data_IF_277955588400
#
_entry.id   IF_277955588400
#
_cell.length_a   1.000
_cell.length_b   1.000
_cell.length_c   1.000
_cell.angle_alpha   90.00
_cell.angle_beta   90.00
_cell.angle_gamma   90.00
#
_symmetry.space_group_name_H-M   'P 1'
#
loop_
_entity.id
_entity.type
_entity.pdbx_description
1 polymer ?
#
# COMPACT_ATOMS: atom_id res chain seq x y z
N UNK A 1 11.17 -11.64 17.94
CA UNK A 1 10.39 -11.40 17.39
C UNK A 1 10.56 -11.41 15.92
N UNK A 2 10.11 -12.51 14.93
CA UNK A 2 9.82 -12.65 13.55
C UNK A 2 8.66 -11.83 12.82
N UNK A 3 9.49 -11.28 11.50
CA UNK A 3 7.96 -11.05 10.52
C UNK A 3 7.24 -12.01 9.77
N UNK A 4 6.35 -11.92 10.20
CA UNK A 4 5.07 -13.14 9.45
C UNK A 4 5.01 -12.14 7.35
N UNK A 5 5.20 -12.94 7.23
CA UNK A 5 5.08 -12.33 5.74
C UNK A 5 3.55 -12.50 5.07
N UNK A 6 2.78 -13.33 5.80
CA UNK A 6 1.11 -13.23 5.80
C UNK A 6 0.48 -11.78 5.96
N UNK A 7 1.18 -11.55 7.34
CA UNK A 7 0.23 -10.32 8.56
C UNK A 7 0.81 -9.10 7.39
N UNK A 8 2.03 -9.22 6.73
CA UNK A 8 2.28 -7.97 6.16
C UNK A 8 1.74 -7.91 4.80
N UNK A 9 1.21 -9.47 4.28
CA UNK A 9 0.66 -9.06 2.83
C UNK A 9 -0.38 -8.70 3.30
N UNK A 10 -1.55 -8.73 4.46
CA UNK A 10 -2.35 -8.45 4.76
C UNK A 10 -2.49 -7.07 4.59
N UNK A 11 -1.87 -6.70 5.65
CA UNK A 11 -1.85 -5.26 6.00
C UNK A 11 -1.56 -4.21 4.33
N UNK A 12 -0.43 -4.72 3.79
CA UNK A 12 -0.59 -4.32 2.13
C UNK A 12 -1.76 -4.30 1.52
N UNK A 13 -2.54 -5.29 1.47
CA UNK A 13 -4.12 -5.62 1.18
C UNK A 13 -4.81 -4.09 1.47
N UNK A 14 -4.84 -4.13 2.74
CA UNK A 14 -5.56 -3.14 3.80
C UNK A 14 -5.16 -1.47 3.33
N UNK A 15 -4.24 -1.21 3.42
CA UNK A 15 -3.63 -0.05 3.02
C UNK A 15 -3.87 0.10 1.12
N UNK A 16 -4.24 -0.84 0.24
CA UNK A 16 -4.76 -0.57 -1.00
C UNK A 16 -6.17 -0.45 -0.61
N UNK A 17 -6.76 -1.21 -0.26
CA UNK A 17 -8.28 -0.84 0.08
C UNK A 17 -8.64 0.45 0.35
N UNK A 18 -7.50 0.73 1.79
CA UNK A 18 -7.89 2.15 2.24
C UNK A 18 -7.90 3.34 0.64
N UNK A 19 -6.68 3.06 0.01
CA UNK A 19 -6.35 4.01 -0.57
C UNK A 19 -7.43 4.53 -2.36
N UNK A 20 -8.19 3.02 -2.78
CA UNK A 20 -8.87 3.23 -3.33
C UNK A 20 -10.64 3.33 -2.70
N UNK A 21 -10.43 3.39 -1.42
CA UNK A 21 -11.73 4.18 -1.14
C UNK A 21 -11.74 5.52 -0.77
N UNK A 22 -10.79 5.80 -0.25
CA UNK A 22 -10.46 7.20 -0.06
C UNK A 22 -10.29 7.87 -1.56
N UNK A 23 -9.78 7.25 -3.24
CA UNK A 23 -10.06 7.80 -4.30
C UNK A 23 -11.33 7.99 -4.79
N UNK A 24 -12.13 6.78 -3.92
CA UNK A 24 -13.77 7.39 -4.43
C UNK A 24 -14.19 8.39 -3.87
N UNK A 25 -13.75 8.34 -2.80
CA UNK A 25 -14.38 9.41 -1.99
C UNK A 25 -13.68 10.94 -2.55
N UNK A 26 -12.61 11.13 -2.86
CA UNK A 26 -11.94 12.29 -3.42
C UNK A 26 -12.78 12.75 -4.42
N UNK A 27 -12.75 11.77 -5.37
CA UNK A 27 -13.58 12.14 -6.41
C UNK A 27 -14.92 12.36 -6.49
N UNK A 28 -15.70 11.46 -5.90
CA UNK A 28 -16.65 12.08 -5.22
C UNK A 28 -16.84 13.17 -4.65
N UNK A 29 -16.26 13.86 -3.70
CA UNK A 29 -16.43 14.91 -3.30
C UNK A 29 -16.03 16.37 -4.11
N UNK A 30 -15.20 15.91 -4.93
CA UNK A 30 -14.42 16.84 -6.12
C UNK A 30 -15.56 17.49 -6.50
N UNK A 31 -16.06 16.15 -7.93
CA UNK A 31 -16.96 16.41 -8.37
C UNK A 31 -18.29 17.35 -7.69
N UNK A 32 -18.69 17.20 -6.63
CA UNK A 32 -19.58 18.11 -6.21
C UNK A 32 -19.46 19.50 -5.90
N UNK A 33 -17.34 20.05 -5.32
CA UNK A 33 -17.00 20.91 -5.24
C UNK A 33 -17.23 21.88 -6.62
N UNK A 34 -16.77 20.96 -7.48
CA UNK A 34 -16.67 21.80 -9.35
C UNK A 34 -18.12 22.35 -9.58
N UNK A 35 -19.26 21.10 -9.06
CA UNK A 35 -20.68 21.73 -9.39
C UNK A 35 -21.00 22.72 -8.74
N UNK A 36 -20.52 23.25 -7.58
CA UNK A 36 -21.26 24.00 -6.81
C UNK A 36 -19.90 25.38 -7.19
N UNK A 37 -19.07 25.40 -7.55
CA UNK A 37 -17.99 26.43 -7.35
C UNK A 37 -17.49 26.56 -9.03
N UNK A 38 -17.78 27.82 -9.41
CA UNK A 38 -17.59 28.00 -10.71
C UNK A 38 -18.77 27.88 -11.41
N UNK A 39 -19.67 27.22 -11.09
CA UNK A 39 -21.28 27.12 -11.82
C UNK A 39 -22.53 27.70 -11.09
N UNK A 40 -22.70 26.91 -9.97
CA UNK A 40 -23.69 27.88 -9.49
C UNK A 40 -23.07 28.63 -8.61
N UNK A 41 -22.20 28.76 -7.33
CA UNK A 41 -21.84 29.93 -7.34
C UNK A 41 -20.63 30.98 -8.07
N UNK A 42 -20.75 32.13 -8.28
CA UNK A 42 -20.07 32.74 -9.76
C UNK A 42 -19.08 34.28 -8.98
N UNK A 43 -18.97 34.33 -9.63
CA UNK A 43 -18.05 35.36 -9.19
C UNK A 43 -16.46 35.83 -8.57
N UNK A 44 -15.73 37.06 -8.04
CA UNK A 44 -14.69 36.85 -7.81
C UNK A 44 -14.59 35.79 -6.44
N UNK A 45 -15.85 35.93 -5.67
CA UNK A 45 -16.00 35.33 -4.32
C UNK A 45 -15.85 34.06 -4.46
N UNK A 46 -16.32 33.44 -5.67
CA UNK A 46 -16.54 32.00 -6.08
C UNK A 46 -14.50 31.55 -6.37
N UNK A 47 -14.11 32.64 -7.27
CA UNK A 47 -12.49 32.27 -7.58
C UNK A 47 -11.66 32.25 -6.70
N UNK A 48 -12.25 32.94 -5.29
CA UNK A 48 -11.20 33.16 -4.24
C UNK A 48 -10.76 31.73 -3.39
N UNK A 49 -11.77 30.56 -3.61
CA UNK A 49 -12.20 29.42 -3.09
C UNK A 49 -11.51 27.88 -4.40
N UNK A 50 -11.41 28.68 -5.32
CA UNK A 50 -11.18 27.54 -6.40
C UNK A 50 -9.50 26.79 -6.30
N UNK A 51 -8.78 27.79 -6.00
CA UNK A 51 -7.35 27.41 -5.94
C UNK A 51 -7.26 26.44 -4.37
N UNK A 52 -8.00 26.87 -2.83
CA UNK A 52 -7.71 26.18 -2.11
C UNK A 52 -8.36 24.64 -2.09
N UNK A 53 -9.63 24.81 -2.86
CA UNK A 53 -9.90 23.21 -3.52
C UNK A 53 -9.13 22.61 -4.13
N UNK A 54 -8.37 22.92 -5.20
CA UNK A 54 -7.30 22.10 -6.19
C UNK A 54 -6.13 21.89 -5.09
N UNK A 55 -5.85 22.78 -4.33
CA UNK A 55 -4.83 22.08 -3.30
C UNK A 55 -4.75 21.32 -2.37
N UNK A 56 -6.11 21.09 -1.94
CA UNK A 56 -6.91 19.81 -1.29
C UNK A 56 -6.68 19.01 -1.72
N UNK A 57 -7.07 18.70 -2.99
CA UNK A 57 -7.36 17.47 -4.21
C UNK A 57 -6.11 17.35 -4.12
N UNK A 58 -4.76 17.75 -4.42
CA UNK A 58 -3.43 17.45 -4.99
C UNK A 58 -2.89 16.77 -3.48
N UNK A 59 -3.12 17.25 -2.16
CA UNK A 59 -2.49 17.25 -1.04
C UNK A 59 -3.04 15.42 -0.56
N UNK A 60 -4.63 15.33 -1.17
CA UNK A 60 -5.58 13.97 -1.29
C UNK A 60 -4.83 13.00 -1.76
N UNK A 61 -4.57 13.09 -3.22
CA UNK A 61 -3.77 12.82 -4.12
C UNK A 61 -2.61 12.19 -3.62
N UNK A 62 -1.70 12.87 -3.35
CA UNK A 62 -0.38 12.45 -2.74
C UNK A 62 -0.11 11.25 -1.02
N UNK A 63 -1.33 11.71 -0.49
CA UNK A 63 -1.40 10.81 0.68
C UNK A 63 -1.54 9.56 -0.09
N UNK A 64 -3.20 9.20 -0.77
CA UNK A 64 -3.77 7.98 -1.45
C UNK A 64 -1.88 7.57 -2.49
N UNK A 65 -1.10 8.07 -3.00
CA UNK A 65 -0.29 7.74 -3.95
C UNK A 65 0.95 7.09 -2.56
N UNK A 66 0.68 7.90 -1.50
CA UNK A 66 1.80 7.25 -0.43
C UNK A 66 1.20 5.88 -0.05
N UNK A 67 0.12 5.31 0.36
CA UNK A 67 -0.38 4.13 1.09
C UNK A 67 -0.33 2.71 -0.40
N UNK A 68 -0.76 3.28 -1.57
CA UNK A 68 0.26 2.53 -2.58
C UNK A 68 1.06 1.97 -2.75
N UNK A 69 2.28 3.44 -2.54
CA UNK A 69 3.87 2.89 -2.16
C UNK A 69 4.29 1.86 -1.06
N UNK A 70 3.43 2.12 -0.17
CA UNK A 70 4.10 2.09 0.87
C UNK A 70 2.95 -0.22 1.16
N UNK A 71 2.00 -0.35 0.49
CA UNK A 71 1.83 -1.77 -0.11
C UNK A 71 2.33 -1.70 -0.64
N UNK A 72 3.11 -1.91 -1.62
CA UNK A 72 4.65 -1.82 -3.03
C UNK A 72 5.31 -2.47 -1.93
N UNK A 73 6.28 -1.85 -0.79
CA UNK A 73 7.01 -1.60 -0.33
C UNK A 73 6.86 -2.99 0.67
N UNK A 74 5.85 -3.27 1.29
CA UNK A 74 5.46 -4.15 2.38
C UNK A 74 5.18 -5.67 1.26
N UNK A 75 4.55 -5.97 0.61
CA UNK A 75 4.79 -6.58 -0.65
C UNK A 75 5.61 -7.46 -0.91
N UNK A 76 7.00 -6.22 -0.95
CA UNK A 76 8.14 -7.11 -1.74
C UNK A 76 8.77 -7.29 -0.13
N UNK A 77 8.84 -6.66 0.90
CA UNK A 77 9.25 -7.13 2.27
C UNK A 77 8.78 -8.44 2.34
N UNK A 78 7.50 -8.79 2.37
CA UNK A 78 6.79 -10.27 2.07
C UNK A 78 7.46 -11.37 1.90
N UNK A 79 7.98 -10.65 0.49
CA UNK A 79 8.76 -11.75 -0.88
C UNK A 79 10.18 -11.70 -0.19
N UNK A 80 10.81 -11.07 0.38
CA UNK A 80 11.97 -10.89 0.54
C UNK A 80 12.29 -11.88 1.84
N UNK A 81 11.49 -11.95 3.18
CA UNK A 81 11.66 -12.72 3.73
C UNK A 81 10.56 -13.89 3.89
N UNK A 82 9.68 -14.62 3.10
CA UNK A 82 9.59 -15.80 2.41
C UNK A 82 10.89 -16.54 1.45
N UNK A 83 11.36 -15.59 0.60
CA UNK A 83 12.41 -16.08 0.26
C UNK A 83 13.51 -16.78 1.27
N UNK A 84 14.45 -15.51 2.07
CA UNK A 84 15.16 -15.91 2.98
C UNK A 84 14.69 -17.12 4.05
N UNK A 85 13.78 -17.24 4.53
CA UNK A 85 13.04 -18.59 5.30
C UNK A 85 13.29 -20.01 4.55
N UNK A 86 12.80 -19.49 2.85
CA UNK A 86 12.83 -21.05 2.27
C UNK A 86 14.62 -21.28 1.90
N UNK A 87 15.21 -20.61 1.72
CA UNK A 87 16.67 -20.71 1.26
C UNK A 87 17.20 -21.42 2.70
N UNK A 88 16.72 -20.85 3.90
CA UNK A 88 17.17 -21.55 5.21
C UNK A 88 16.59 -22.86 5.60
N UNK A 89 15.55 -23.44 4.79
CA UNK A 89 14.84 -24.68 5.41
C UNK A 89 15.56 -25.71 4.56
N UNK A 90 15.85 -25.27 3.18
CA UNK A 90 16.82 -25.80 2.14
C UNK A 90 18.29 -26.30 2.46
N UNK A 91 18.61 -25.04 3.41
CA UNK A 91 20.09 -25.30 3.64
C UNK A 91 20.08 -26.68 4.63
N UNK A 92 18.92 -26.21 5.77
CA UNK A 92 19.13 -27.08 6.80
C UNK A 92 18.53 -28.87 6.87
N UNK A 93 17.99 -28.87 5.50
CA UNK A 93 17.44 -30.20 4.65
C UNK A 93 18.54 -30.50 3.86
N UNK A 94 19.15 -30.46 3.32
CA UNK A 94 20.65 -30.32 2.73
C UNK A 94 21.60 -30.86 3.55
N UNK A 95 21.61 -30.03 4.83
CA UNK A 95 22.84 -30.67 5.90
C UNK A 95 21.90 -32.12 6.14
N UNK A 96 20.80 -32.05 6.73
CA UNK A 96 20.17 -32.91 7.88
C UNK A 96 20.58 -34.37 6.38
N UNK A 97 20.32 -34.29 5.25
CA UNK A 97 20.28 -35.35 4.18
C UNK A 97 22.19 -35.65 4.41
N UNK A 98 22.97 -34.99 4.42
CA UNK A 98 24.21 -35.12 4.39
C UNK A 98 25.02 -36.00 5.56
N UNK A 99 24.09 -35.64 6.64
CA UNK A 99 24.49 -36.66 7.86
C UNK A 99 23.91 -37.69 8.07
N UNK A 100 23.24 -38.53 6.92
CA UNK A 100 23.26 -39.90 6.73
C UNK A 100 23.97 -40.64 7.13
N UNK A 101 24.36 -41.12 7.91
CA UNK A 101 25.41 -41.65 8.71
C UNK A 101 25.59 -43.11 8.43
N UNK A 102 26.50 -43.82 8.03
CA UNK A 102 26.32 -45.07 7.66
C UNK A 102 25.84 -46.44 8.71
N UNK A 103 25.05 -47.26 8.70
CA UNK A 103 24.47 -48.15 9.23
C UNK A 103 25.80 -48.72 9.68
N UNK A 104 25.97 -48.79 11.37
CA UNK A 104 27.03 -49.28 12.17
C UNK A 104 26.53 -50.83 12.47
N UNK A 105 27.21 -51.49 11.32
CA UNK A 105 27.30 -53.41 11.21
C UNK A 105 27.98 -53.95 12.13
#
# INVERSE_FOLDING_TARGET
MGINPVEVQATAGGLDQIADELTDQIDAHMRAVRAFVGVEWTGTAAGSHENPWAEREDGARQIIGSFHTDAGLLRRTAAEVTAVDRSRVSATERAGSSLDLPDVV
#
